data_IF_374744178104
#
_entry.id   IF_374744178104
#
_cell.length_a   1.000
_cell.length_b   1.000
_cell.length_c   1.000
_cell.angle_alpha   90.00
_cell.angle_beta   90.00
_cell.angle_gamma   90.00
#
_symmetry.space_group_name_H-M   'P 1'
#
loop_
_entity.id
_entity.type
_entity.pdbx_description
1 polymer ?
#
# COMPACT_ATOMS: atom_id res chain seq x y z
N UNK A 1 -0.56 -21.59 -9.33
CA UNK A 1 -1.41 -20.51 -8.82
C UNK A 1 -1.82 -21.08 -7.23
N UNK A 2 -1.19 -20.37 -6.84
CA UNK A 2 -1.45 -20.46 -5.05
C UNK A 2 -1.86 -19.20 -4.60
N UNK A 3 -3.44 -19.05 -4.50
CA UNK A 3 -3.97 -18.22 -3.69
C UNK A 3 -3.19 -18.74 -2.26
N UNK A 4 -3.15 -18.05 -1.60
CA UNK A 4 -3.02 -17.95 -0.44
C UNK A 4 -4.64 -17.94 0.49
N UNK A 5 -4.58 -18.83 0.35
CA UNK A 5 -6.47 -19.41 1.33
C UNK A 5 -5.81 -19.06 2.45
N UNK A 6 -6.23 -17.76 3.19
CA UNK A 6 -5.90 -17.85 4.72
C UNK A 6 -5.91 -19.36 5.17
N UNK A 7 -5.10 -19.87 6.41
CA UNK A 7 -5.27 -20.79 6.96
C UNK A 7 -6.89 -20.84 7.64
N UNK A 8 -8.10 -21.29 6.74
CA UNK A 8 -8.99 -21.73 7.91
C UNK A 8 -8.72 -22.46 8.74
N UNK A 9 -9.04 -21.91 10.24
CA UNK A 9 -9.19 -22.58 11.57
C UNK A 9 -7.96 -22.41 12.83
N UNK A 10 -8.28 -21.42 13.39
CA UNK A 10 -8.05 -21.66 14.57
C UNK A 10 -9.10 -20.95 15.03
N UNK A 11 -9.90 -19.59 14.50
CA UNK A 11 -11.12 -19.03 15.04
C UNK A 11 -12.27 -19.47 14.07
N UNK A 12 -13.46 -20.28 14.63
CA UNK A 12 -14.39 -20.62 13.93
C UNK A 12 -15.29 -19.31 13.72
N UNK A 13 -16.26 -19.28 12.67
CA UNK A 13 -16.73 -17.84 12.61
C UNK A 13 -18.11 -17.51 13.51
N UNK A 14 -17.38 -17.66 15.22
CA UNK A 14 -17.82 -17.49 16.58
C UNK A 14 -16.91 -16.81 17.35
N UNK A 15 -15.35 -16.33 16.58
CA UNK A 15 -14.44 -16.21 17.38
C UNK A 15 -14.50 -13.96 17.68
N UNK A 16 -13.41 -14.15 19.02
CA UNK A 16 -13.59 -12.70 19.07
C UNK A 16 -13.19 -12.09 17.97
N UNK A 17 -11.93 -12.36 17.45
CA UNK A 17 -11.42 -12.04 16.23
C UNK A 17 -12.06 -11.69 14.84
N UNK A 18 -13.04 -12.56 14.89
CA UNK A 18 -13.83 -12.54 13.51
C UNK A 18 -15.08 -11.24 13.16
N UNK A 19 -15.31 -11.94 14.99
CA UNK A 19 -16.56 -10.33 15.59
C UNK A 19 -16.07 -9.27 14.75
N UNK A 20 -14.67 -8.89 15.76
CA UNK A 20 -14.24 -7.66 15.41
C UNK A 20 -13.93 -7.26 14.18
N UNK A 21 -12.93 -8.55 13.33
CA UNK A 21 -13.47 -8.14 12.07
C UNK A 21 -14.44 -7.33 11.47
N UNK A 22 -15.83 -8.41 11.91
CA UNK A 22 -16.99 -7.77 11.11
C UNK A 22 -17.31 -6.33 11.28
N UNK A 23 -17.03 -5.92 12.50
CA UNK A 23 -17.52 -4.66 13.26
C UNK A 23 -16.75 -3.68 12.39
N UNK A 24 -15.32 -3.89 12.06
CA UNK A 24 -14.37 -2.99 11.82
C UNK A 24 -14.41 -2.36 10.50
N UNK A 25 -15.00 -3.93 9.82
CA UNK A 25 -15.32 -3.54 7.93
C UNK A 25 -16.55 -2.86 7.51
N UNK A 26 -17.39 -2.98 8.78
CA UNK A 26 -18.50 -1.81 8.83
C UNK A 26 -18.95 -0.72 9.44
N UNK A 27 -19.26 0.43 9.13
CA UNK A 27 -19.55 1.28 9.71
C UNK A 27 -21.05 1.64 10.42
N UNK A 28 -20.48 0.51 11.79
CA UNK A 28 -21.30 0.05 12.69
C UNK A 28 -22.48 -0.78 12.29
N UNK A 29 -22.58 -1.83 12.99
CA UNK A 29 -23.39 -3.07 13.45
C UNK A 29 -24.28 -3.10 14.52
N UNK A 30 -25.60 -2.86 13.84
CA UNK A 30 -26.80 -3.53 15.16
C UNK A 30 -26.66 -4.94 16.03
N UNK A 31 -26.95 -5.32 16.79
CA UNK A 31 -26.58 -6.39 17.67
C UNK A 31 -27.34 -7.77 16.74
N UNK A 32 -28.43 -6.88 16.27
CA UNK A 32 -29.56 -7.89 15.66
C UNK A 32 -28.74 -8.39 13.80
N UNK A 33 -28.03 -7.09 13.51
CA UNK A 33 -27.46 -7.55 12.35
C UNK A 33 -26.16 -8.81 12.41
N UNK A 34 -25.62 -8.35 13.32
CA UNK A 34 -24.32 -9.50 13.72
C UNK A 34 -25.09 -10.44 14.07
N UNK A 35 -26.04 -11.08 14.76
CA UNK A 35 -26.78 -12.17 15.01
C UNK A 35 -27.12 -13.11 13.83
N UNK A 36 -27.57 -11.70 12.84
CA UNK A 36 -27.48 -12.90 11.85
C UNK A 36 -26.34 -12.85 10.48
N UNK A 37 -25.71 -12.18 10.50
CA UNK A 37 -24.18 -12.33 10.17
C UNK A 37 -23.82 -13.20 10.43
N UNK A 38 -23.74 -13.54 11.83
CA UNK A 38 -22.51 -14.73 12.26
C UNK A 38 -22.99 -16.10 12.59
N UNK A 39 -24.45 -15.85 12.90
CA UNK A 39 -25.55 -17.12 13.62
C UNK A 39 -25.24 -17.53 14.99
N UNK A 40 -24.48 -16.60 16.12
CA UNK A 40 -24.43 -16.88 17.13
C UNK A 40 -25.88 -17.08 17.63
N UNK A 41 -25.30 -17.40 18.92
CA UNK A 41 -26.72 -17.47 20.10
C UNK A 41 -26.60 -16.26 20.80
N UNK A 42 -27.35 -16.02 21.16
CA UNK A 42 -27.71 -14.52 21.85
C UNK A 42 -26.62 -14.15 22.97
N UNK A 43 -26.83 -15.29 23.63
CA UNK A 43 -25.45 -15.18 25.05
C UNK A 43 -24.04 -15.43 24.21
N UNK A 44 -23.66 -16.35 23.58
CA UNK A 44 -22.35 -16.14 22.82
C UNK A 44 -21.79 -14.64 22.35
N UNK A 45 -23.14 -14.04 21.83
CA UNK A 45 -22.52 -12.96 21.17
C UNK A 45 -22.64 -11.60 22.39
N UNK A 46 -23.57 -11.66 23.60
CA UNK A 46 -23.32 -11.00 24.12
C UNK A 46 -22.24 -10.77 25.02
N UNK A 47 -21.77 -12.06 25.33
CA UNK A 47 -19.98 -12.28 26.00
C UNK A 47 -19.22 -11.92 25.54
N UNK A 48 -18.98 -12.40 23.87
CA UNK A 48 -18.24 -11.40 23.20
C UNK A 48 -18.20 -10.23 23.12
N UNK A 49 -19.13 -9.23 22.63
CA UNK A 49 -19.58 -7.96 22.91
C UNK A 49 -18.81 -7.42 24.26
N UNK A 50 -19.55 -7.92 25.23
CA UNK A 50 -18.82 -7.27 26.50
C UNK A 50 -17.14 -7.20 26.38
N UNK A 51 -16.67 -8.46 25.96
CA UNK A 51 -15.09 -8.93 26.62
C UNK A 51 -14.66 -7.87 25.53
N UNK A 52 -15.05 -7.75 24.41
CA UNK A 52 -14.49 -6.62 23.48
C UNK A 52 -14.81 -4.79 24.00
N UNK A 53 -15.58 -4.79 24.27
CA UNK A 53 -16.00 -3.49 25.16
C UNK A 53 -15.25 -3.16 25.98
N UNK A 54 -15.29 -3.89 27.16
CA UNK A 54 -14.26 -3.82 28.50
C UNK A 54 -12.67 -3.98 27.82
N UNK A 55 -12.18 -4.55 26.69
CA UNK A 55 -10.75 -4.34 26.30
C UNK A 55 -10.67 -3.19 25.22
N UNK A 56 -11.71 -2.23 25.52
CA UNK A 56 -11.60 -0.73 24.42
C UNK A 56 -11.48 -0.98 22.89
N UNK A 57 -11.77 -2.39 22.63
CA UNK A 57 -11.60 -2.74 20.65
C UNK A 57 -12.94 -2.08 20.27
N UNK A 58 -14.15 -1.82 21.39
CA UNK A 58 -15.69 -1.58 20.62
C UNK A 58 -16.31 -0.94 21.37
N UNK A 59 -17.15 0.15 20.93
CA UNK A 59 -18.15 0.91 21.58
C UNK A 59 -19.50 1.18 21.26
N UNK A 60 -20.70 1.30 22.23
CA UNK A 60 -21.52 1.75 21.48
C UNK A 60 -22.08 3.13 20.68
N UNK A 61 -21.75 3.62 19.92
CA UNK A 61 -22.16 4.57 19.41
C UNK A 61 -23.77 4.96 19.69
N UNK A 62 -23.76 6.62 20.00
CA UNK A 62 -25.35 6.93 20.20
C UNK A 62 -26.40 6.92 18.89
N UNK A 63 -27.72 6.52 19.08
CA UNK A 63 -28.37 6.51 18.40
C UNK A 63 -28.68 7.60 17.18
N UNK A 64 -28.57 7.82 15.89
CA UNK A 64 -28.58 8.78 15.02
C UNK A 64 -30.63 8.67 14.74
N UNK A 65 -30.73 10.05 15.04
CA UNK A 65 -31.74 10.62 15.15
C UNK A 65 -33.38 9.57 14.37
N UNK A 66 -33.87 8.85 15.11
CA UNK A 66 -34.88 8.08 14.78
C UNK A 66 -36.17 8.72 13.90
N UNK A 67 -36.55 7.99 12.72
CA UNK A 67 -37.51 8.06 11.92
C UNK A 67 -39.06 7.01 12.39
N UNK A 68 -39.62 7.18 14.10
CA UNK A 68 -40.39 5.97 14.17
C UNK A 68 -40.08 4.35 14.74
N UNK A 69 -39.35 4.55 15.94
CA UNK A 69 -38.99 2.83 16.37
C UNK A 69 -38.14 3.40 17.37
N UNK A 70 -37.99 2.06 18.34
CA UNK A 70 -36.27 2.14 19.35
C UNK A 70 -35.60 2.03 18.75
N UNK A 71 -34.22 3.32 18.72
CA UNK A 71 -33.07 3.30 17.84
C UNK A 71 -32.67 2.09 18.38
N UNK A 72 -31.88 1.13 17.29
CA UNK A 72 -30.92 0.57 17.65
C UNK A 72 -29.27 1.17 17.99
N UNK A 73 -28.75 0.85 19.08
CA UNK A 73 -27.50 1.46 19.19
C UNK A 73 -26.59 0.55 18.29
N UNK A 74 -26.05 0.91 17.77
CA UNK A 74 -24.78 0.43 16.65
C UNK A 74 -23.52 0.10 17.59
N UNK A 75 -22.70 -0.81 17.19
CA UNK A 75 -21.82 -1.37 17.65
C UNK A 75 -20.37 -1.03 16.91
N UNK A 76 -19.79 -0.23 17.50
CA UNK A 76 -18.42 0.80 16.04
C UNK A 76 -17.31 0.17 16.62
N UNK A 77 -15.90 0.17 15.76
CA UNK A 77 -14.55 -0.03 16.26
C UNK A 77 -14.29 1.43 16.82
N UNK A 78 -13.13 0.62 17.76
CA UNK A 78 -12.94 1.92 18.68
C UNK A 78 -11.51 2.36 18.08
N UNK A 79 -11.85 3.93 17.57
CA UNK A 79 -10.50 4.17 16.28
C UNK A 79 -9.74 5.57 16.95
N UNK A 80 -10.81 5.94 17.86
CA UNK A 80 -10.61 7.36 18.48
C UNK A 80 -9.25 7.39 19.41
N UNK A 81 -8.38 8.44 18.90
CA UNK A 81 -6.77 8.23 19.47
C UNK A 81 -6.10 7.33 18.93
N UNK A 82 -6.27 6.75 18.08
CA UNK A 82 -5.63 5.32 17.60
C UNK A 82 -4.78 5.79 16.68
N UNK A 83 -3.44 5.59 16.19
CA UNK A 83 -2.54 5.83 15.21
C UNK A 83 -1.92 5.15 14.78
N UNK A 84 -1.53 5.29 13.63
CA UNK A 84 -0.01 4.48 12.92
C UNK A 84 0.73 5.07 12.52
N UNK A 85 2.30 4.86 12.94
CA UNK A 85 3.44 5.69 12.28
C UNK A 85 3.58 4.91 10.59
N UNK A 86 3.02 5.45 9.65
CA UNK A 86 4.10 5.12 8.15
C UNK A 86 5.21 5.94 7.66
N UNK A 87 6.09 5.34 7.40
CA UNK A 87 7.52 5.78 6.43
C UNK A 87 7.30 4.89 5.44
N UNK A 88 6.96 6.09 4.29
CA UNK A 88 6.93 5.98 2.87
C UNK A 88 8.49 6.12 1.96
N UNK A 89 8.91 5.48 1.81
CA UNK A 89 10.29 5.85 0.89
C UNK A 89 10.20 5.57 -0.40
N UNK A 90 10.82 6.44 -1.23
CA UNK A 90 10.92 6.45 -2.61
C UNK A 90 12.64 6.49 -2.31
N UNK A 91 12.75 7.15 -4.07
CA UNK A 91 14.42 7.14 -4.12
C UNK A 91 15.07 7.86 -3.65
N UNK A 92 14.42 9.03 -4.30
CA UNK A 92 14.76 11.00 -3.93
C UNK A 92 14.52 11.33 -2.98
N UNK A 93 13.45 10.77 -1.97
CA UNK A 93 12.34 11.76 -1.10
C UNK A 93 11.77 10.35 -0.06
N UNK A 94 11.50 11.13 1.09
CA UNK A 94 10.61 10.03 1.95
C UNK A 94 9.91 10.56 3.22
N UNK A 95 8.58 10.19 3.42
CA UNK A 95 7.32 10.84 4.35
C UNK A 95 7.49 10.37 5.33
N UNK A 96 7.21 10.79 6.89
CA UNK A 96 7.10 10.45 7.84
C UNK A 96 5.37 11.18 8.29
N UNK A 97 4.64 9.75 8.25
CA UNK A 97 2.94 9.95 8.75
C UNK A 97 2.51 9.56 9.68
N UNK A 98 1.99 10.27 10.66
CA UNK A 98 1.12 9.75 11.62
C UNK A 98 -0.38 9.54 11.21
N UNK A 99 -0.67 8.71 11.27
CA UNK A 99 -1.84 8.23 10.28
C UNK A 99 -3.27 8.05 11.08
N UNK A 100 -4.51 7.95 10.74
CA UNK A 100 -5.52 7.82 11.99
C UNK A 100 -5.51 5.86 11.06
N UNK A 101 -6.79 5.20 11.50
CA UNK A 101 -6.81 4.18 11.32
C UNK A 101 -6.72 3.70 10.40
N UNK A 102 -8.02 4.41 9.52
CA UNK A 102 -8.30 4.47 8.11
C UNK A 102 -6.96 4.71 7.13
N UNK A 103 -6.06 5.28 7.38
CA UNK A 103 -4.59 5.35 6.55
C UNK A 103 -4.67 7.09 6.17
N UNK A 104 -5.65 8.15 6.89
CA UNK A 104 -6.18 9.44 6.84
C UNK A 104 -4.90 10.22 7.15
N UNK A 105 -3.87 10.83 6.95
CA UNK A 105 -2.72 11.47 7.00
C UNK A 105 -3.47 12.63 8.36
N UNK A 106 -2.89 12.73 9.76
CA UNK A 106 -3.05 13.98 10.38
C UNK A 106 -1.90 14.59 10.50
N UNK A 107 -0.65 13.89 10.40
CA UNK A 107 0.35 15.06 11.13
C UNK A 107 1.34 14.34 10.00
N UNK A 108 2.07 15.15 9.22
CA UNK A 108 3.52 14.36 8.40
C UNK A 108 4.78 15.51 7.98
N UNK A 109 5.87 14.84 7.66
CA UNK A 109 6.97 15.77 7.22
C UNK A 109 7.65 14.93 5.85
N UNK A 110 7.83 15.87 4.97
CA UNK A 110 8.50 15.14 3.87
C UNK A 110 10.18 15.44 3.59
N UNK A 111 11.32 14.73 3.44
CA UNK A 111 12.28 15.17 3.35
C UNK A 111 12.93 14.63 1.75
N UNK A 112 13.99 15.42 1.79
CA UNK A 112 15.16 14.69 0.43
C UNK A 112 15.56 14.07 1.21
N UNK A 113 16.20 12.87 0.16
CA UNK A 113 16.69 12.16 0.79
C UNK A 113 17.34 11.28 -0.70
N UNK A 114 18.95 10.52 0.06
CA UNK A 114 18.84 9.30 -1.14
C UNK A 114 18.95 7.97 -0.79
N UNK A 115 18.32 7.32 -1.19
CA UNK A 115 18.14 5.78 -0.59
C UNK A 115 19.38 4.98 -0.93
N UNK A 116 20.26 5.07 -1.92
CA UNK A 116 21.50 4.09 -1.76
C UNK A 116 22.80 4.45 -0.68
N UNK A 117 22.27 5.89 0.06
CA UNK A 117 22.95 6.47 1.40
C UNK A 117 22.90 5.29 1.98
N UNK A 118 24.06 5.21 3.27
CA UNK A 118 23.66 4.18 4.51
C UNK A 118 22.70 4.12 4.83
N UNK A 119 22.08 2.93 5.64
CA UNK A 119 21.14 2.63 6.03
C UNK A 119 20.47 3.51 7.82
N UNK A 120 21.66 4.33 8.08
CA UNK A 120 21.12 4.67 9.42
C UNK A 120 21.19 6.06 9.05
N UNK A 121 22.12 6.86 8.30
CA UNK A 121 21.82 8.37 7.98
C UNK A 121 20.59 8.36 7.51
N UNK A 122 19.53 7.28 6.91
CA UNK A 122 18.23 7.75 6.40
C UNK A 122 16.97 7.34 6.67
N UNK A 123 17.32 6.48 7.55
CA UNK A 123 17.09 5.67 8.62
C UNK A 123 16.45 6.30 10.28
N UNK A 124 17.35 6.84 10.79
CA UNK A 124 17.81 7.24 12.00
C UNK A 124 16.50 8.80 11.90
N UNK A 125 17.05 9.54 10.89
CA UNK A 125 16.24 11.10 10.80
C UNK A 125 14.69 10.75 10.77
N UNK A 126 14.48 9.66 9.68
CA UNK A 126 13.12 9.31 9.73
C UNK A 126 12.29 8.73 11.25
N UNK A 127 13.03 8.10 11.74
CA UNK A 127 12.66 7.56 13.16
C UNK A 127 12.62 8.47 14.11
N UNK A 128 13.56 9.45 14.30
CA UNK A 128 13.37 10.75 15.21
C UNK A 128 12.19 11.60 14.56
N UNK A 129 12.37 11.64 13.55
CA UNK A 129 11.03 12.36 13.10
C UNK A 129 9.28 11.97 13.54
N UNK A 130 9.47 10.66 13.30
CA UNK A 130 8.13 9.76 13.88
C UNK A 130 8.16 10.15 15.33
N UNK A 131 9.10 10.07 16.54
CA UNK A 131 8.77 10.17 17.34
C UNK A 131 8.18 11.72 17.79
N UNK A 132 8.88 12.98 17.14
CA UNK A 132 9.03 14.05 17.38
C UNK A 132 7.23 14.42 16.91
N UNK A 133 6.64 13.77 16.01
CA UNK A 133 5.45 14.34 15.63
C UNK A 133 4.32 13.33 16.28
N UNK A 134 4.49 12.10 16.97
CA UNK A 134 3.75 11.26 18.20
C UNK A 134 3.79 12.63 19.39
N UNK A 135 4.93 13.10 19.41
CA UNK A 135 4.97 13.83 20.74
C UNK A 135 3.83 15.18 20.24
N UNK A 136 3.46 15.54 19.19
CA UNK A 136 2.82 16.51 19.14
C UNK A 136 0.92 16.10 19.03
N UNK A 137 0.98 14.69 19.04
CA UNK A 137 -0.04 14.63 19.58
C UNK A 137 -1.08 14.16 21.04
N UNK A 138 -1.99 14.65 21.08
CA UNK A 138 -2.42 14.38 22.84
C UNK A 138 -3.27 12.99 23.22
N UNK A 139 -2.96 12.11 23.88
CA UNK A 139 -3.65 11.07 24.31
C UNK A 139 -4.33 9.83 23.43
N UNK A 140 -3.05 10.29 22.50
CA UNK A 140 -2.84 9.41 20.74
C UNK A 140 -2.30 7.56 21.62
N UNK A 141 -2.87 7.12 20.67
CA UNK A 141 -2.27 5.43 21.01
C UNK A 141 -1.58 4.88 19.79
N UNK A 142 -0.17 5.22 19.95
CA UNK A 142 0.34 4.18 18.77
C UNK A 142 0.40 2.78 18.71
N UNK A 143 -0.35 2.06 17.28
CA UNK A 143 -0.70 0.80 17.41
C UNK A 143 0.39 -0.34 16.96
N UNK A 144 1.21 0.98 15.81
CA UNK A 144 2.14 0.04 14.85
C UNK A 144 2.99 1.07 13.65
N UNK A 145 3.81 0.47 13.17
CA UNK A 145 4.66 0.77 12.26
C UNK A 145 4.55 0.16 11.12
N UNK A 146 4.37 0.82 9.82
CA UNK A 146 4.42 0.72 8.96
C UNK A 146 5.75 1.38 7.99
N UNK A 147 6.69 0.78 6.97
CA UNK A 147 7.18 0.91 6.00
C UNK A 147 7.31 0.35 4.84
N UNK A 148 7.32 1.49 3.55
CA UNK A 148 7.16 1.14 2.34
C UNK A 148 8.24 1.52 2.11
N UNK A 149 9.17 0.89 1.08
CA UNK A 149 10.39 1.11 0.39
C UNK A 149 10.30 0.95 -1.02
N UNK A 150 11.50 1.74 -1.81
CA UNK A 150 11.61 0.92 -3.36
C UNK A 150 12.70 -0.04 -3.33
N UNK A 151 12.08 -1.50 -2.94
CA UNK A 151 12.65 -2.28 -2.88
C UNK A 151 11.63 -3.61 -2.77
N UNK A 152 11.75 -4.81 -3.41
CA UNK A 152 11.74 -6.34 -3.77
C UNK A 152 11.31 -6.82 -1.90
N UNK A 153 10.18 -6.96 -1.15
CA UNK A 153 10.33 -7.43 0.14
C UNK A 153 10.04 -8.96 0.07
N UNK A 154 10.32 -9.04 1.24
CA UNK A 154 9.76 -10.79 1.48
C UNK A 154 8.65 -10.76 2.63
N UNK A 155 7.56 -11.56 1.33
CA UNK A 155 6.54 -11.65 2.63
C UNK A 155 6.46 -12.42 3.65
N UNK A 156 5.97 -11.66 4.83
CA UNK A 156 5.94 -12.31 6.33
C UNK A 156 7.05 -11.60 7.14
N UNK A 157 8.48 -12.00 7.12
CA UNK A 157 9.56 -11.62 7.31
C UNK A 157 9.53 -10.36 7.23
N UNK A 158 9.26 -9.38 6.26
CA UNK A 158 9.90 -8.12 6.04
C UNK A 158 11.37 -7.65 5.81
N UNK A 159 12.10 -8.92 5.64
CA UNK A 159 13.57 -8.65 4.60
C UNK A 159 13.46 -8.27 3.77
N UNK A 160 14.38 -7.03 2.97
CA UNK A 160 14.85 -6.68 1.97
C UNK A 160 15.71 -7.78 1.21
N UNK A 161 14.63 -8.00 0.15
CA UNK A 161 15.45 -8.92 -0.68
C UNK A 161 16.51 -8.08 -1.78
N UNK A 162 17.64 -8.74 -1.97
CA UNK A 162 18.35 -8.33 -3.12
C UNK A 162 19.15 -7.00 -2.89
N UNK A 163 20.24 -7.08 -2.20
CA UNK A 163 21.34 -5.82 -2.19
C UNK A 163 21.52 -4.96 -3.08
N UNK A 164 21.52 -5.22 -4.12
CA UNK A 164 21.15 -4.69 -5.56
C UNK A 164 20.32 -3.47 -5.52
N UNK A 165 19.28 -3.89 -4.80
CA UNK A 165 18.00 -2.39 -5.23
C UNK A 165 18.65 -1.41 -4.60
N UNK A 166 18.91 -1.63 -3.13
CA UNK A 166 19.32 -0.10 -2.25
C UNK A 166 20.84 -0.75 -1.49
N UNK A 167 22.15 -0.25 -2.53
CA UNK A 167 23.52 -1.25 -1.97
C UNK A 167 23.53 -0.73 -0.70
N UNK A 168 24.58 -1.06 -0.01
CA UNK A 168 24.69 -1.20 1.26
C UNK A 168 23.79 -1.14 2.56
N UNK A 169 22.40 -1.82 2.04
CA UNK A 169 21.50 -1.86 2.95
C UNK A 169 21.59 -3.21 3.42
N UNK A 170 21.31 -3.54 4.72
CA UNK A 170 21.30 -5.19 5.41
C UNK A 170 19.56 -5.71 5.10
N UNK A 171 19.35 -6.86 4.81
CA UNK A 171 18.08 -7.38 5.10
C UNK A 171 17.18 -6.81 6.24
N UNK A 172 17.57 -6.42 7.41
CA UNK A 172 17.25 -5.69 8.77
C UNK A 172 17.40 -4.41 9.12
N UNK A 173 18.26 -3.72 7.87
CA UNK A 173 18.58 -2.91 8.54
C UNK A 173 16.84 -2.02 9.04
N UNK A 174 16.15 -1.55 8.24
CA UNK A 174 14.76 -1.25 8.65
C UNK A 174 14.13 -1.71 10.20
N UNK A 175 14.51 -3.21 10.56
CA UNK A 175 14.07 -3.95 11.59
C UNK A 175 14.20 -3.32 12.78
N UNK A 176 16.44 -3.31 12.70
CA UNK A 176 16.70 -2.94 13.69
C UNK A 176 17.09 -1.22 13.79
N UNK A 177 16.76 -0.60 12.60
CA UNK A 177 16.53 0.71 13.13
C UNK A 177 15.02 1.29 14.05
N UNK A 178 13.47 0.37 13.15
CA UNK A 178 12.80 1.01 13.87
C UNK A 178 12.34 0.49 15.53
N UNK A 179 12.98 -0.67 15.62
CA UNK A 179 12.54 -1.98 16.52
C UNK A 179 13.53 -1.26 18.13
N UNK A 180 14.40 -0.53 17.39
CA UNK A 180 15.57 0.14 17.97
C UNK A 180 15.15 1.43 19.46
N UNK A 181 13.89 1.94 18.86
CA UNK A 181 12.61 3.04 19.38
C UNK A 181 11.47 2.81 19.81
N UNK A 182 10.60 1.35 19.35
CA UNK A 182 9.36 0.84 19.53
C UNK A 182 9.40 -0.12 19.40
N UNK A 183 8.48 -1.32 20.11
CA UNK A 183 8.53 -2.77 20.45
C UNK A 183 6.80 -2.57 20.26
N UNK A 184 6.86 -2.62 19.15
CA UNK A 184 5.36 -2.70 18.33
C UNK A 184 4.94 -3.41 17.02
N UNK A 185 4.34 -3.92 16.88
CA UNK A 185 3.73 -4.68 15.05
C UNK A 185 4.63 -3.77 14.12
N UNK A 186 5.64 -4.03 13.53
CA UNK A 186 6.22 -3.56 12.25
C UNK A 186 5.72 -4.55 11.13
N UNK A 187 5.19 -3.49 9.88
CA UNK A 187 5.25 -4.17 8.61
C UNK A 187 5.99 -3.17 7.90
N UNK A 188 6.66 -4.52 7.22
CA UNK A 188 7.57 -3.44 5.70
C UNK A 188 6.80 -4.29 4.50
N UNK A 189 6.94 -3.40 3.49
CA UNK A 189 6.12 -3.60 2.45
C UNK A 189 7.01 -2.97 0.82
N UNK A 190 6.72 -3.33 -0.22
CA UNK A 190 7.51 -2.53 -1.74
C UNK A 190 6.74 -1.23 -1.31
N UNK A 191 6.78 -0.51 -2.16
CA UNK A 191 6.02 1.24 -2.47
C UNK A 191 5.48 0.86 -3.44
N UNK A 192 5.28 0.73 -4.46
CA UNK A 192 4.11 0.43 -5.57
C UNK A 192 3.18 -0.75 -5.16
N UNK A 193 3.70 -1.73 -4.55
CA UNK A 193 2.30 -2.45 -3.74
C UNK A 193 1.76 -1.99 -2.51
N UNK A 194 2.01 -1.33 -1.51
CA UNK A 194 1.29 -0.63 -1.41
C UNK A 194 0.44 0.55 -1.52
N UNK A 195 1.38 1.47 -2.17
CA UNK A 195 0.57 2.22 -2.92
C UNK A 195 -0.72 1.56 -4.00
N UNK A 196 -0.70 0.68 -4.90
CA UNK A 196 -1.67 -0.10 -5.29
C UNK A 196 -2.58 -0.57 -3.99
N UNK A 197 -2.07 -1.13 -3.05
CA UNK A 197 -3.33 -1.27 -2.14
C UNK A 197 -3.80 0.03 -1.31
N UNK A 198 -3.68 1.01 -1.50
CA UNK A 198 -3.73 2.19 -1.22
C UNK A 198 -4.91 2.84 -2.21
N UNK A 199 -4.73 2.72 -3.31
CA UNK A 199 -5.48 3.36 -4.36
C UNK A 199 -6.69 2.41 -4.82
N UNK A 200 -6.66 1.32 -4.06
CA UNK A 200 -8.13 0.44 -3.89
C UNK A 200 -9.37 1.46 -3.61
N UNK A 201 -10.74 0.85 -4.27
CA UNK A 201 -12.05 1.73 -3.63
C UNK A 201 -13.12 0.67 -2.95
N UNK A 202 -12.43 -0.37 -3.31
CA UNK A 202 -13.23 -1.59 -2.51
C UNK A 202 -12.61 -3.00 -2.69
N UNK A 203 -12.83 -3.87 -1.63
CA UNK A 203 -12.04 -5.10 -1.47
C UNK A 203 -12.18 -5.82 -2.36
N UNK A 204 -13.79 -5.36 -3.61
CA UNK A 204 -13.93 -6.89 -4.39
C UNK A 204 -13.18 -5.98 -5.75
N UNK A 205 -12.42 -4.77 -5.87
CA UNK A 205 -12.03 -4.71 -6.83
C UNK A 205 -10.64 -5.18 -7.24
N UNK A 206 -10.03 -5.10 -8.54
CA UNK A 206 -9.14 -5.51 -8.88
C UNK A 206 -8.10 -4.30 -9.93
N UNK A 207 -7.20 -3.95 -8.84
CA UNK A 207 -6.00 -2.65 -9.36
C UNK A 207 -4.88 -3.06 -9.65
N UNK A 208 -4.71 -2.45 -10.66
CA UNK A 208 -2.98 -2.93 -10.82
C UNK A 208 -2.62 -1.29 -11.26
N UNK A 209 -2.09 -0.87 -10.06
CA UNK A 209 -0.89 0.28 -9.98
C UNK A 209 0.06 0.59 -10.55
N UNK A 210 0.97 1.31 -11.62
CA UNK A 210 2.02 1.22 -12.45
C UNK A 210 2.42 2.49 -11.42
N UNK A 211 3.77 2.65 -10.88
CA UNK A 211 4.55 3.81 -10.58
C UNK A 211 5.86 3.67 -11.64
N UNK A 212 5.50 4.97 -12.15
CA UNK A 212 6.94 5.76 -13.15
C UNK A 212 7.69 6.39 -12.56
N UNK A 213 8.56 6.68 -11.47
CA UNK A 213 9.34 6.94 -11.58
C UNK A 213 10.76 7.26 -11.70
N UNK A 214 11.43 7.14 -10.71
CA UNK A 214 13.18 6.80 -11.19
C UNK A 214 13.49 5.29 -12.20
N UNK A 215 12.22 4.63 -10.93
CA UNK A 215 12.17 3.20 -11.77
C UNK A 215 10.79 3.07 -12.44
N UNK A 216 10.63 1.38 -12.63
CA UNK A 216 9.26 1.21 -12.92
C UNK A 216 9.05 -0.06 -11.55
N UNK A 217 8.10 0.36 -10.81
CA UNK A 217 7.26 -0.33 -10.04
C UNK A 217 5.80 -0.83 -10.51
N UNK A 218 5.28 -1.98 -9.86
CA UNK A 218 3.80 -2.48 -10.11
C UNK A 218 3.42 -2.86 -8.98
N UNK A 219 2.06 -2.47 -8.37
CA UNK A 219 1.30 -3.25 -7.43
C UNK A 219 0.17 -4.16 -8.15
N UNK A 220 -0.05 -5.43 -7.62
CA UNK A 220 -1.33 -6.14 -8.11
C UNK A 220 -2.16 -6.05 -7.00
N UNK A 221 -3.22 -5.85 -6.72
CA UNK A 221 -4.15 -5.81 -5.81
C UNK A 221 -5.63 -6.40 -6.43
N UNK A 222 -5.99 -7.88 -5.79
CA UNK A 222 -7.24 -8.48 -6.30
C UNK A 222 -7.54 -9.11 -5.18
N UNK A 223 -9.48 -9.00 -4.92
CA UNK A 223 -9.93 -8.99 -4.02
C UNK A 223 -9.29 -8.73 -2.55
N UNK A 224 -9.06 -6.98 -2.05
CA UNK A 224 -8.33 -6.67 -1.37
C UNK A 224 -7.18 -7.04 -0.74
N UNK A 225 -6.29 -8.03 -1.58
CA UNK A 225 -4.99 -8.64 -0.84
C UNK A 225 -4.40 -8.10 -2.17
N UNK A 226 -2.88 -8.00 -1.94
CA UNK A 226 -1.74 -8.06 -2.64
C UNK A 226 -1.46 -8.98 -3.29
N UNK A 227 -1.47 -9.24 -4.42
CA UNK A 227 -0.65 -10.49 -5.64
C UNK A 227 0.88 -10.33 -5.07
N UNK A 228 1.33 -11.09 -4.33
CA UNK A 228 2.81 -11.33 -4.24
C UNK A 228 4.08 -12.09 -5.21
N UNK A 229 2.64 -13.11 -5.45
CA UNK A 229 3.50 -14.69 -6.52
C UNK A 229 4.29 -15.39 -5.47
N UNK A 230 4.49 -16.55 -6.29
CA UNK A 230 5.42 -17.55 -5.52
C UNK A 230 6.10 -17.33 -4.96
N UNK A 231 7.08 -15.88 -4.93
CA UNK A 231 8.25 -15.86 -4.50
C UNK A 231 8.66 -14.51 -4.39
N UNK A 232 7.39 -13.44 -4.03
CA UNK A 232 7.72 -11.94 -3.76
C UNK A 232 7.69 -11.34 -5.12
N UNK A 233 7.79 -11.53 -6.11
CA UNK A 233 8.51 -11.12 -7.46
C UNK A 233 7.17 -10.92 -8.50
N UNK A 234 5.53 -10.69 -8.18
CA UNK A 234 4.56 -10.29 -8.79
C UNK A 234 4.62 -8.94 -9.15
N UNK A 235 4.56 -8.52 -10.10
CA UNK A 235 4.30 -6.90 -10.67
C UNK A 235 5.86 -6.44 -10.86
N UNK A 236 6.83 -7.10 -11.14
CA UNK A 236 8.10 -6.74 -11.55
C UNK A 236 8.27 -6.80 -13.27
N UNK A 237 7.34 -5.68 -13.52
CA UNK A 237 7.02 -5.39 -14.81
C UNK A 237 8.02 -4.65 -15.35
N UNK A 238 8.70 -3.96 -14.62
CA UNK A 238 10.05 -3.09 -15.07
C UNK A 238 10.86 -3.85 -15.51
N UNK A 239 11.22 -5.20 -15.71
CA UNK A 239 11.76 -6.28 -16.45
C UNK A 239 11.54 -7.07 -17.50
N UNK A 240 10.34 -6.53 -17.74
CA UNK A 240 9.71 -7.66 -19.09
C UNK A 240 10.83 -6.51 -20.12
N UNK A 241 11.31 -7.65 -21.17
CA UNK A 241 11.97 -7.67 -22.55
C UNK A 241 10.93 -7.29 -23.29
N UNK A 242 11.24 -5.96 -23.80
CA UNK A 242 10.52 -5.43 -25.11
C UNK A 242 11.34 -5.66 -26.21
N UNK A 243 12.68 -5.76 -25.76
CA UNK A 243 13.33 -5.91 -27.32
C UNK A 243 14.73 -7.00 -26.73
N UNK A 244 15.31 -7.18 -27.95
CA UNK A 244 16.46 -7.79 -27.53
C UNK A 244 17.97 -7.12 -27.55
N UNK A 245 18.16 -6.27 -28.41
CA UNK A 245 19.08 -5.19 -28.53
C UNK A 245 18.80 -4.15 -28.20
N UNK A 246 18.05 -4.12 -27.21
CA UNK A 246 17.43 -2.84 -26.71
C UNK A 246 18.45 -2.24 -25.38
N UNK A 247 17.95 -0.84 -25.04
CA UNK A 247 19.24 -0.14 -24.08
C UNK A 247 19.45 -0.93 -22.71
N UNK A 248 20.58 -0.80 -22.36
CA UNK A 248 21.06 -1.52 -21.12
C UNK A 248 20.16 -1.03 -20.12
N UNK A 249 20.32 -2.36 -19.33
CA UNK A 249 18.86 -1.98 -18.09
C UNK A 249 20.12 -2.19 -16.79
N UNK A 250 19.89 -1.43 -15.79
CA UNK A 250 20.37 -2.21 -14.33
C UNK A 250 20.52 -3.29 -14.07
N UNK A 251 19.72 -4.13 -13.99
CA UNK A 251 19.08 -5.68 -13.89
C UNK A 251 20.77 -6.68 -14.92
N UNK A 252 21.27 -5.85 -15.19
CA UNK A 252 22.51 -6.12 -16.47
C UNK A 252 21.71 -7.12 -17.97
N UNK A 253 20.89 -6.79 -17.81
CA UNK A 253 19.86 -7.20 -19.28
C UNK A 253 20.05 -5.88 -20.37
N UNK A 254 19.45 -6.42 -21.38
CA UNK A 254 19.22 -5.66 -22.41
C UNK A 254 17.42 -5.31 -22.85
N UNK A 255 17.13 -4.36 -23.12
CA UNK A 255 15.98 -4.22 -24.05
C UNK A 255 14.62 -4.18 -22.76
N UNK A 256 14.83 -4.16 -21.03
CA UNK A 256 14.14 -4.38 -19.93
C UNK A 256 12.71 -2.66 -20.30
N UNK A 257 11.74 -2.84 -20.06
CA UNK A 257 10.43 -1.80 -20.04
C UNK A 257 11.47 -0.61 -19.35
N UNK A 258 11.64 -1.06 -18.24
CA UNK A 258 12.63 0.54 -17.24
C UNK A 258 13.53 0.67 -18.13
N UNK A 259 14.40 0.37 -19.14
CA UNK A 259 15.39 1.08 -19.76
C UNK A 259 14.59 1.76 -21.15
N UNK A 260 13.42 2.09 -21.03
CA UNK A 260 12.77 2.39 -22.14
C UNK A 260 11.96 4.02 -21.76
N UNK A 261 11.27 3.57 -20.48
CA UNK A 261 10.08 4.11 -20.09
C UNK A 261 10.56 4.75 -18.49
N UNK A 262 11.36 4.32 -17.94
CA UNK A 262 11.32 5.04 -16.35
C UNK A 262 11.94 6.17 -16.30
N UNK A 263 11.81 7.03 -15.32
CA UNK A 263 12.40 8.51 -14.85
C UNK A 263 13.98 9.08 -15.93
N UNK A 264 14.59 7.64 -15.05
CA UNK A 264 15.89 7.05 -15.71
C UNK A 264 16.48 7.24 -16.99
N UNK A 265 15.34 6.42 -17.82
CA UNK A 265 15.66 6.07 -19.04
C UNK A 265 15.67 7.78 -19.91
N UNK A 266 14.22 8.25 -19.29
CA UNK A 266 13.83 9.88 -20.19
C UNK A 266 15.44 10.82 -19.21
N UNK A 267 15.78 10.77 -18.20
CA UNK A 267 16.76 11.48 -17.78
C UNK A 267 18.22 11.24 -18.58
N UNK A 268 18.71 9.64 -19.17
CA UNK A 268 19.68 9.83 -19.64
C UNK A 268 19.39 10.12 -21.49
N UNK A 269 18.20 10.19 -21.77
CA UNK A 269 17.89 10.22 -23.31
C UNK A 269 17.88 12.23 -23.29
N UNK A 270 17.44 12.53 -22.72
CA UNK A 270 16.88 13.92 -22.27
C UNK A 270 18.72 15.02 -21.35
N UNK A 271 19.66 14.14 -20.67
CA UNK A 271 20.56 14.54 -20.42
C UNK A 271 21.14 15.69 -20.71
N UNK A 272 21.37 15.83 -22.43
CA UNK A 272 22.07 17.35 -22.87
C UNK A 272 21.15 18.47 -22.67
N UNK A 273 19.65 18.19 -22.07
CA UNK A 273 19.17 19.42 -21.73
C UNK A 273 19.20 20.02 -20.43
N UNK A 274 20.32 18.86 -19.54
CA UNK A 274 20.60 19.70 -17.78
C UNK A 274 19.81 19.12 -17.09
N UNK A 275 18.16 18.43 -17.50
CA UNK A 275 16.97 17.51 -16.84
C UNK A 275 17.51 16.38 -16.16
N UNK A 276 17.93 16.79 -14.80
CA UNK A 276 18.76 15.74 -13.95
C UNK A 276 17.66 14.83 -12.87
N UNK A 277 16.78 15.34 -12.82
CA UNK A 277 15.61 14.77 -11.76
C UNK A 277 14.49 14.20 -12.58
N UNK A 278 13.62 13.36 -12.03
CA UNK A 278 12.62 13.60 -12.50
C UNK A 278 11.32 14.75 -12.65
N UNK A 279 11.54 15.48 -12.33
CA UNK A 279 11.19 16.79 -11.17
C UNK A 279 10.81 17.49 -12.45
N UNK A 280 12.32 17.97 -12.96
CA UNK A 280 12.68 18.62 -14.24
C UNK A 280 12.29 18.22 -15.55
N UNK A 281 11.99 16.59 -15.53
CA UNK A 281 11.45 16.50 -17.09
C UNK A 281 9.95 17.00 -16.81
N UNK A 282 8.94 16.80 -15.76
CA UNK A 282 7.75 17.31 -15.11
C UNK A 282 7.66 19.09 -15.67
N UNK A 283 8.19 19.46 -15.25
CA UNK A 283 8.22 20.89 -15.45
C UNK A 283 8.72 21.14 -16.77
N UNK A 284 9.45 20.52 -17.24
CA UNK A 284 9.49 21.01 -18.27
C UNK A 284 9.01 20.30 -19.32
N UNK A 285 7.93 19.80 -19.25
CA UNK A 285 6.16 18.86 -19.86
C UNK A 285 5.74 19.86 -19.51
N UNK A 286 5.44 20.72 -18.32
CA UNK A 286 4.43 21.52 -18.05
C UNK A 286 4.63 23.01 -18.92
N UNK A 287 5.60 23.12 -19.24
CA UNK A 287 6.20 24.01 -20.05
C UNK A 287 6.14 24.26 -21.39
N UNK A 288 5.64 22.69 -21.94
CA UNK A 288 5.70 22.28 -23.31
C UNK A 288 6.66 22.37 -23.98
N UNK A 289 7.68 21.62 -23.77
CA UNK A 289 9.08 21.18 -23.98
C UNK A 289 8.95 20.36 -25.19
N UNK A 290 9.10 20.32 -26.13
CA UNK A 290 8.65 19.92 -27.40
C UNK A 290 9.29 18.37 -27.74
N UNK A 291 10.78 18.57 -27.15
CA UNK A 291 11.65 17.25 -27.23
C UNK A 291 11.33 16.14 -25.85
N UNK A 292 10.86 16.92 -25.10
CA UNK A 292 10.55 16.46 -23.41
C UNK A 292 8.70 15.75 -24.14
N UNK A 293 8.24 16.85 -24.36
CA UNK A 293 6.83 15.81 -24.66
C UNK A 293 7.10 14.58 -25.94
N UNK A 294 7.80 14.71 -26.65
CA UNK A 294 8.14 13.46 -27.50
C UNK A 294 8.61 12.37 -26.92
N UNK A 295 9.80 12.99 -25.84
CA UNK A 295 10.52 11.45 -25.07
C UNK A 295 9.37 10.83 -24.08
N UNK A 296 8.42 11.80 -23.69
CA UNK A 296 7.55 11.05 -22.91
C UNK A 296 6.23 10.41 -23.81
N UNK A 297 6.11 10.64 -24.91
CA UNK A 297 5.02 10.01 -25.96
C UNK A 297 5.59 8.70 -25.82
N UNK A 298 6.66 8.51 -26.11
CA UNK A 298 7.70 7.52 -26.58
C UNK A 298 7.70 6.41 -25.78
N UNK A 299 7.99 6.74 -24.19
CA UNK A 299 7.93 6.24 -23.02
C UNK A 299 6.81 5.89 -22.93
N UNK A 300 5.82 6.39 -22.96
CA UNK A 300 4.27 5.94 -22.59
C UNK A 300 3.68 4.82 -23.67
N UNK A 301 4.30 4.68 -24.81
CA UNK A 301 3.61 3.84 -26.07
C UNK A 301 4.40 2.51 -25.72
N UNK A 302 5.28 2.43 -25.26
CA UNK A 302 6.08 1.48 -24.71
C UNK A 302 5.48 0.66 -24.07
N UNK A 303 5.46 2.01 -22.35
CA UNK A 303 4.86 1.38 -21.61
C UNK A 303 3.20 0.62 -21.54
N UNK A 304 2.56 1.37 -22.40
CA UNK A 304 1.54 0.86 -22.79
C UNK A 304 1.41 -0.27 -23.78
N UNK A 305 2.09 -0.70 -24.43
CA UNK A 305 2.32 -2.31 -25.06
C UNK A 305 2.71 -3.47 -23.88
N UNK A 306 3.51 -2.64 -23.02
CA UNK A 306 3.73 -3.74 -22.01
C UNK A 306 1.98 -4.18 -20.98
N UNK A 307 1.78 -2.90 -20.72
CA UNK A 307 0.73 -2.99 -19.95
C UNK A 307 -0.32 -3.94 -20.22
N UNK A 308 -0.50 -3.71 -21.77
CA UNK A 308 -1.88 -4.41 -22.56
C UNK A 308 -1.79 -5.56 -22.41
N UNK A 309 -0.73 -6.21 -21.96
CA UNK A 309 -0.48 -8.18 -21.75
C UNK A 309 -1.03 -8.16 -20.43
N UNK A 310 -0.28 -7.29 -19.73
CA UNK A 310 -0.67 -7.14 -18.22
C UNK A 310 -2.32 -7.07 -17.90
N UNK A 311 -2.80 -6.15 -18.41
CA UNK A 311 -4.49 -5.91 -18.27
C UNK A 311 -5.44 -6.85 -19.60
N UNK A 312 -4.50 -7.46 -20.44
CA UNK A 312 -5.28 -8.98 -21.24
C UNK A 312 -5.31 -9.94 -20.02
N UNK A 313 -3.99 -10.46 -19.03
CA UNK A 313 -3.98 -11.72 -18.11
C UNK A 313 -4.80 -11.71 -16.31
N UNK A 314 -5.07 -10.28 -16.26
CA UNK A 314 -5.26 -9.74 -14.97
C UNK A 314 -6.34 -9.87 -15.49
N UNK A 315 -7.41 -8.79 -16.41
CA UNK A 315 -8.71 -8.35 -16.74
C UNK A 315 -9.09 -7.05 -15.26
N UNK A 316 -8.16 -6.15 -15.00
CA UNK A 316 -8.63 -5.20 -13.70
C UNK A 316 -9.88 -4.47 -14.22
N UNK A 317 -10.46 -4.08 -13.13
CA UNK A 317 -11.42 -3.13 -12.88
C UNK A 317 -10.73 -1.74 -13.04
N UNK A 318 -9.43 -1.50 -12.60
CA UNK A 318 -8.51 -0.42 -12.73
C UNK A 318 -7.21 -0.20 -12.79
N UNK A 319 -6.73 0.29 -14.03
CA UNK A 319 -5.08 0.49 -14.39
C UNK A 319 -4.92 2.20 -13.62
N UNK A 320 -4.05 2.06 -12.44
CA UNK A 320 -3.61 3.51 -12.26
C UNK A 320 -2.65 3.00 -12.08
N UNK A 321 -1.90 4.79 -12.84
CA UNK A 321 -0.71 5.08 -13.38
C UNK A 321 -0.24 6.74 -12.51
N UNK A 322 0.63 6.19 -11.27
CA UNK A 322 1.65 6.92 -10.02
C UNK A 322 2.88 7.10 -10.82
N UNK A 323 3.76 7.51 -9.64
CA UNK A 323 5.09 8.07 -9.95
C UNK A 323 4.67 9.83 -10.54
N UNK A 324 6.34 10.19 -10.27
CA UNK A 324 6.43 11.50 -11.29
C UNK A 324 6.08 11.92 -12.34
N UNK A 325 6.75 10.59 -12.77
CA UNK A 325 6.27 10.35 -14.66
C UNK A 325 5.17 9.93 -14.87
N UNK A 326 4.73 9.23 -13.77
CA UNK A 326 3.02 8.24 -14.29
C UNK A 326 2.19 9.15 -14.59
N UNK A 327 1.67 10.00 -13.03
CA UNK A 327 0.80 10.55 -13.06
C UNK A 327 0.53 11.51 -13.88
N UNK A 328 1.59 12.16 -14.76
CA UNK A 328 1.31 13.11 -15.67
C UNK A 328 -0.11 13.15 -16.84
N UNK A 329 -0.84 14.03 -16.43
CA UNK A 329 -1.74 14.04 -17.72
C UNK A 329 -1.03 13.06 -19.18
N UNK A 330 -0.77 14.16 -19.81
CA UNK A 330 -0.49 13.88 -21.11
C UNK A 330 0.15 12.09 -21.61
N UNK A 331 1.01 11.55 -20.22
CA UNK A 331 1.51 10.44 -19.87
C UNK A 331 0.32 9.70 -19.77
N UNK A 332 -0.49 9.73 -18.82
CA UNK A 332 -1.51 8.74 -18.82
C UNK A 332 -2.82 9.04 -19.83
N UNK A 333 -2.88 9.75 -20.34
CA UNK A 333 -3.67 9.94 -21.49
C UNK A 333 -3.10 8.60 -22.98
N UNK A 334 -1.72 8.96 -22.73
CA UNK A 334 -0.83 8.48 -24.53
C UNK A 334 -1.18 6.33 -23.61
N UNK A 335 -0.62 6.36 -22.22
CA UNK A 335 -0.76 4.93 -21.49
C UNK A 335 -1.85 4.40 -21.98
N UNK A 336 -3.06 5.21 -21.72
CA UNK A 336 -4.34 4.39 -21.65
C UNK A 336 -5.28 4.34 -23.54
N UNK A 337 -4.50 5.18 -24.36
CA UNK A 337 -4.93 4.85 -25.31
C UNK A 337 -4.43 4.30 -25.82
N UNK A 338 -2.81 3.57 -25.55
CA UNK A 338 -1.99 2.71 -26.29
C UNK A 338 -2.86 1.18 -25.82
N UNK A 339 -3.17 1.35 -24.31
CA UNK A 339 -3.76 -0.37 -23.47
C UNK A 339 -4.82 -0.34 -24.33
N UNK A 340 -5.65 0.73 -24.35
CA UNK A 340 -7.38 0.06 -25.25
C UNK A 340 -7.39 -0.23 -26.56
N UNK A 341 -6.19 -0.03 -27.40
CA UNK A 341 -5.97 0.08 -28.58
C UNK A 341 -5.43 -1.48 -28.66
N UNK A 342 -4.44 -2.24 -27.81
CA UNK A 342 -3.92 -3.22 -28.04
C UNK A 342 -4.65 -4.21 -26.81
N UNK A 343 -5.60 -4.10 -26.88
CA UNK A 343 -6.39 -4.95 -25.50
C UNK A 343 -7.73 -5.60 -26.38
N UNK A 344 -8.26 -6.53 -26.67
CA UNK A 344 -9.78 -6.80 -26.76
C UNK A 344 -11.04 -5.91 -26.24
N UNK A 345 -11.92 -5.39 -27.32
CA UNK A 345 -12.90 -4.47 -26.63
C UNK A 345 -13.56 -5.32 -25.22
N UNK A 346 -13.78 -6.52 -25.39
CA UNK A 346 -14.44 -6.95 -24.06
C UNK A 346 -13.75 -6.61 -22.65
N UNK A 347 -12.26 -6.30 -22.55
CA UNK A 347 -11.53 -6.20 -21.67
C UNK A 347 -11.24 -4.58 -21.28
N UNK A 348 -11.70 -4.07 -22.60
CA UNK A 348 -11.56 -2.61 -22.40
C UNK A 348 -12.73 -1.91 -21.48
N UNK A 349 -13.98 -2.63 -21.94
CA UNK A 349 -14.98 -2.57 -21.98
C UNK A 349 -15.15 -2.15 -20.05
N UNK A 350 -15.41 -1.11 -19.30
CA UNK A 350 -15.51 -1.41 -18.15
C UNK A 350 -14.38 -1.10 -17.18
N UNK A 351 -13.32 -1.32 -18.20
CA UNK A 351 -11.77 -0.68 -16.98
C UNK A 351 -11.65 0.73 -17.29
N UNK A 352 -10.89 1.25 -16.46
CA UNK A 352 -10.51 2.79 -15.98
C UNK A 352 -9.03 2.69 -15.98
N UNK A 353 -8.70 3.52 -16.78
CA UNK A 353 -7.02 4.19 -17.03
C UNK A 353 -7.22 5.76 -16.18
N UNK A 354 -6.09 5.43 -15.07
CA UNK A 354 -6.45 7.25 -14.37
C UNK A 354 -4.94 7.39 -13.71
N UNK A 355 -4.95 8.70 -13.71
CA UNK A 355 -3.32 9.18 -12.31
C UNK A 355 -4.07 8.51 -11.30
N UNK A 356 -3.58 7.88 -10.28
CA UNK A 356 -3.49 7.71 -9.10
C UNK A 356 -3.51 9.00 -8.23
N UNK A 357 -3.44 8.98 -6.68
CA UNK A 357 -3.34 9.63 -6.14
C UNK A 357 -1.59 10.06 -5.37
N UNK A 358 -1.73 10.87 -5.24
CA UNK A 358 -0.30 11.71 -4.43
C UNK A 358 0.74 10.57 -3.97
N UNK A 359 1.99 9.82 -4.62
CA UNK A 359 2.12 8.40 -4.50
C UNK A 359 2.74 8.42 -2.72
N UNK A 360 3.22 9.52 -1.89
CA UNK A 360 3.29 8.81 -0.66
C UNK A 360 1.66 9.23 -0.09
N UNK A 361 0.72 9.59 -0.63
CA UNK A 361 -0.32 9.49 0.20
C UNK A 361 -1.22 8.01 0.23
N UNK A 362 -1.28 7.30 -1.15
CA UNK A 362 -1.28 6.51 -1.67
C UNK A 362 -0.78 4.76 -0.91
N UNK A 363 0.58 5.19 -0.98
CA UNK A 363 1.60 4.15 -0.19
C UNK A 363 1.14 4.12 1.39
N UNK A 364 1.32 5.63 1.93
CA UNK A 364 0.65 5.89 3.33
C UNK A 364 -0.38 5.16 3.69
N UNK A 365 -1.34 5.20 2.72
CA UNK A 365 -3.00 4.68 2.99
C UNK A 365 -2.89 2.62 3.42
N UNK A 366 -2.33 2.64 2.03
CA UNK A 366 -1.71 0.99 2.13
C UNK A 366 -0.94 0.70 3.18
N UNK A 367 0.11 1.18 3.07
CA UNK A 367 0.73 0.36 4.55
C UNK A 367 0.06 0.61 5.99
N UNK A 368 -0.38 1.43 5.92
CA UNK A 368 -1.44 1.43 7.40
C UNK A 368 -2.57 0.80 7.45
N UNK A 369 -3.10 -0.07 6.38
CA UNK A 369 -4.58 -0.61 6.09
C UNK A 369 -3.38 -2.10 6.38
N UNK A 370 -2.42 -2.29 5.94
CA UNK A 370 -1.16 -3.80 5.93
C UNK A 370 -1.43 -3.60 7.66
N UNK A 371 -0.33 -2.41 8.43
CA UNK A 371 -0.09 -2.70 9.93
C UNK A 371 -2.01 -3.00 10.44
N UNK A 372 -2.75 -2.39 10.36
CA UNK A 372 -3.95 -2.38 10.62
C UNK A 372 -4.46 -3.97 10.51
N UNK A 373 -4.55 -4.71 9.43
CA UNK A 373 -4.66 -6.14 8.82
C UNK A 373 -3.58 -6.81 9.83
N UNK A 374 -2.29 -6.52 10.06
CA UNK A 374 -1.47 -7.42 10.91
C UNK A 374 -2.35 -7.16 12.22
N UNK A 375 -2.63 -6.62 12.66
CA UNK A 375 -2.85 -6.00 14.20
C UNK A 375 -4.44 -6.87 14.63
N UNK A 376 -4.89 -7.09 13.46
CA UNK A 376 -6.17 -6.80 13.90
C UNK A 376 -6.86 -7.95 12.73
N UNK A 377 -5.78 -9.24 12.71
CA UNK A 377 -6.13 -10.33 12.07
C UNK A 377 -6.85 -10.90 13.22
N UNK A 378 -7.95 -11.88 12.71
CA UNK A 378 -8.73 -12.60 13.99
C UNK A 378 -7.64 -13.53 14.57
N UNK A 379 -6.99 -14.14 13.68
CA UNK A 379 -6.03 -15.05 14.60
C UNK A 379 -4.76 -14.34 15.65
N UNK A 380 -4.75 -13.66 14.67
CA UNK A 380 -3.97 -12.53 16.24
C UNK A 380 -4.45 -12.00 17.17
N UNK A 381 -5.96 -11.75 17.53
CA UNK A 381 -6.90 -11.16 18.13
C UNK A 381 -7.07 -12.39 18.90
N UNK A 382 -7.57 -13.42 18.63
CA UNK A 382 -8.13 -14.36 19.17
C UNK A 382 -6.83 -15.28 20.35
N UNK A 383 -5.38 -15.37 19.51
CA UNK A 383 -4.33 -15.72 20.03
C UNK A 383 -4.00 -14.77 21.57
N UNK A 384 -4.09 -13.24 20.92
CA UNK A 384 -3.98 -12.32 22.23
C UNK A 384 -4.84 -12.78 23.61
N UNK A 385 -5.98 -12.91 22.96
CA UNK A 385 -6.93 -13.05 24.07
C UNK A 385 -6.73 -14.90 25.14
N UNK A 386 -6.33 -15.64 24.31
CA UNK A 386 -5.76 -16.74 24.72
C UNK A 386 -4.65 -16.61 25.85
N UNK A 387 -3.67 -16.10 25.31
CA UNK A 387 -2.58 -15.70 25.81
C UNK A 387 -2.91 -14.82 27.77
N UNK A 388 -3.68 -13.85 27.29
CA UNK A 388 -3.94 -13.26 28.49
C UNK A 388 -4.85 -14.17 29.79
N UNK A 389 -5.93 -14.75 29.07
CA UNK A 389 -6.58 -15.86 30.10
C UNK A 389 -5.64 -16.85 30.67
N UNK A 390 -4.65 -17.17 29.93
CA UNK A 390 -3.49 -18.11 30.31
C UNK A 390 -2.61 -17.26 31.59
N UNK A 391 -2.59 -16.53 31.41
CA UNK A 391 -1.50 -15.24 32.47
C UNK A 391 -2.04 -15.15 33.46
N UNK A 392 -3.78 -14.91 33.35
CA UNK A 392 -4.93 -14.67 34.45
C UNK A 392 -5.07 -15.60 35.29
N UNK A 393 -4.87 -17.27 35.01
CA UNK A 393 -5.11 -18.29 35.62
C UNK A 393 -3.83 -18.81 36.71
N UNK A 394 -2.92 -18.35 36.33
CA UNK A 394 -1.28 -18.58 36.85
C UNK A 394 -0.87 -17.37 38.09
#
# INVERSE_FOLDING_TARGET
MTVERMPSSLGGATSHGHLLELIRSADGLSRQQLLSTTGMSRATLYERLDTLTRRGYIYEAEPLTSTGGRPSRKIRFEDRGRVVLALTLGQTHGTVSITDTTGRQLRSKTFELEISAPADSVLAPLVDTGRKLLEQGTGETLLGIGVSLPAPVEAGSGHVKHQTTIPGWSPDSVVQAVKATWDLPLVIENDARAAALGERNSDAETVVYVKVGTGIGCGIVVEGSILRGAHGSAGDIGHIRMSADGPLCRCGRHGCLAAYSSGRALRDRLGHLGLAKPEDISAAAATGHPEVLQALADAADVLGRALAATVTTLNPDRLVLGGQIGALPGFVEKVSSRVLTDVVERIAEGMVVEAGHAEDLAACHGITTLVMRKIFAPEAVDQLFAEEADSAAG
#
